data_IF_728752451407
#
_entry.id   IF_728752451407
#
_cell.length_a   1.000
_cell.length_b   1.000
_cell.length_c   1.000
_cell.angle_alpha   90.00
_cell.angle_beta   90.00
_cell.angle_gamma   90.00
#
_symmetry.space_group_name_H-M   'P 1'
#
loop_
_entity.id
_entity.type
_entity.pdbx_description
1 polymer ?
#
# COMPACT_ATOMS: atom_id res chain seq x y z
N UNK A 1 51.58 38.77 -1.88
CA UNK A 1 50.58 38.21 -3.14
C UNK A 1 49.53 37.74 -2.16
N UNK A 2 47.92 38.18 -2.42
CA UNK A 2 46.93 38.06 -2.01
C UNK A 2 46.77 36.20 -1.84
N UNK A 3 46.45 35.52 -1.47
CA UNK A 3 46.02 33.96 -1.45
C UNK A 3 44.40 33.78 -1.94
N UNK A 4 44.59 33.29 -2.85
CA UNK A 4 42.99 33.28 -3.71
C UNK A 4 41.98 32.03 -2.60
N UNK A 5 40.67 32.92 -2.00
CA UNK A 5 40.34 31.94 -1.02
C UNK A 5 39.17 31.14 -2.33
N UNK A 6 39.15 29.85 -2.35
CA UNK A 6 38.01 29.13 -2.71
C UNK A 6 36.91 29.29 -2.62
N UNK A 7 35.84 30.14 -3.80
CA UNK A 7 34.57 30.30 -3.55
C UNK A 7 34.06 29.25 -3.70
N UNK A 8 33.53 28.19 -2.67
CA UNK A 8 33.23 27.15 -2.50
C UNK A 8 31.20 27.63 -3.28
N UNK A 9 31.71 26.47 -4.04
CA UNK A 9 30.21 26.44 -5.27
C UNK A 9 29.14 25.88 -4.23
N UNK A 10 28.50 26.56 -3.84
CA UNK A 10 27.48 26.70 -2.80
C UNK A 10 26.05 26.75 -3.98
N UNK A 11 26.48 27.25 -4.72
CA UNK A 11 25.13 27.15 -5.90
C UNK A 11 24.85 26.05 -6.64
N UNK A 12 25.42 25.16 -6.68
CA UNK A 12 25.72 23.68 -7.25
C UNK A 12 24.82 22.74 -6.15
N UNK A 13 25.32 22.44 -5.19
CA UNK A 13 24.97 22.33 -4.24
C UNK A 13 23.33 22.45 -3.47
N UNK A 14 22.98 23.99 -3.63
CA UNK A 14 22.07 24.07 -4.02
C UNK A 14 20.46 23.88 -4.75
N UNK A 15 21.25 24.07 -5.72
CA UNK A 15 20.30 23.47 -7.48
C UNK A 15 20.36 22.13 -6.87
N UNK A 16 21.35 20.97 -6.44
CA UNK A 16 21.19 19.30 -6.42
C UNK A 16 19.95 19.46 -5.35
N UNK A 17 20.05 20.38 -3.88
CA UNK A 17 18.93 19.71 -3.18
C UNK A 17 18.03 20.28 -3.26
N UNK A 18 17.80 21.58 -3.96
CA UNK A 18 16.01 21.65 -4.11
C UNK A 18 15.72 21.01 -5.31
N UNK A 19 16.48 19.91 -6.15
CA UNK A 19 15.64 19.11 -6.89
C UNK A 19 15.48 17.71 -6.16
N UNK A 20 16.49 17.11 -5.43
CA UNK A 20 16.40 15.91 -4.51
C UNK A 20 15.15 15.97 -3.08
N UNK A 21 15.09 17.37 -3.07
CA UNK A 21 14.29 17.16 -1.67
C UNK A 21 12.71 17.37 -1.98
N UNK A 22 12.09 17.91 -3.44
CA UNK A 22 10.97 17.32 -3.37
C UNK A 22 10.72 15.62 -3.91
N UNK A 23 11.56 15.42 -5.06
CA UNK A 23 11.43 13.87 -4.95
C UNK A 23 11.43 13.09 -3.86
N UNK A 24 12.60 13.08 -2.89
CA UNK A 24 12.52 12.37 -2.03
C UNK A 24 11.53 12.95 -1.18
N UNK A 25 11.06 13.65 -0.62
CA UNK A 25 9.47 14.08 -0.19
C UNK A 25 8.38 13.43 -0.94
N UNK A 26 8.18 13.23 -2.40
CA UNK A 26 7.20 12.58 -2.64
C UNK A 26 7.29 11.07 -2.57
N UNK A 27 8.35 10.61 -2.64
CA UNK A 27 8.86 8.72 -2.40
C UNK A 27 8.20 8.83 -1.13
N UNK A 28 8.74 9.95 0.01
CA UNK A 28 8.61 9.36 1.48
C UNK A 28 6.79 9.60 1.90
N UNK A 29 6.06 10.66 1.09
CA UNK A 29 5.23 11.01 2.04
C UNK A 29 4.03 9.88 0.70
N UNK A 30 4.39 9.52 0.12
CA UNK A 30 3.03 8.57 -0.79
C UNK A 30 2.93 7.17 0.23
N UNK A 31 1.67 7.36 0.47
CA UNK A 31 1.01 6.04 1.17
C UNK A 31 1.24 4.96 0.55
N UNK A 32 1.58 3.83 1.56
CA UNK A 32 1.74 2.71 1.71
C UNK A 32 0.66 1.30 1.87
N UNK A 33 0.29 0.93 0.74
CA UNK A 33 -0.41 -0.36 1.40
C UNK A 33 0.38 -1.90 1.54
N UNK A 34 0.23 -2.72 2.09
CA UNK A 34 0.34 -4.21 2.14
C UNK A 34 -0.21 -4.69 2.72
N UNK A 35 -1.09 -6.03 1.72
CA UNK A 35 -1.78 -7.43 2.35
C UNK A 35 -0.83 -8.25 2.12
N UNK A 36 -0.05 -8.91 3.29
CA UNK A 36 0.23 -9.93 4.20
C UNK A 36 -0.28 -11.22 3.93
N UNK A 37 -0.37 -12.42 3.19
CA UNK A 37 -0.53 -13.87 3.10
C UNK A 37 -0.22 -14.12 4.03
N UNK A 38 -0.92 -15.28 4.62
CA UNK A 38 -0.18 -15.92 5.94
C UNK A 38 0.60 -16.88 5.24
N UNK A 39 1.70 -17.55 5.57
CA UNK A 39 2.75 -18.21 4.98
C UNK A 39 2.37 -20.18 5.14
N UNK A 40 1.19 -19.76 6.52
CA UNK A 40 0.53 -21.01 6.10
C UNK A 40 -0.75 -21.39 5.85
N UNK A 41 -1.46 -20.75 4.56
CA UNK A 41 -2.20 -20.42 3.37
C UNK A 41 -2.10 -21.76 3.20
N UNK A 42 -2.98 -22.82 2.65
CA UNK A 42 -3.10 -23.85 1.91
C UNK A 42 -3.44 -23.73 0.75
N UNK A 43 -4.13 -22.94 0.29
CA UNK A 43 -4.68 -22.67 -1.05
C UNK A 43 -3.66 -21.16 -2.11
N UNK A 44 -3.65 -21.08 -2.92
CA UNK A 44 -3.04 -20.48 -3.87
C UNK A 44 -4.57 -19.16 -4.16
N UNK A 45 -3.97 -17.65 -3.75
CA UNK A 45 -4.94 -16.50 -3.91
C UNK A 45 -4.57 -15.86 -5.04
N UNK A 46 -5.18 -15.56 -5.85
CA UNK A 46 -5.04 -14.85 -6.48
C UNK A 46 -5.89 -13.42 -6.44
N UNK A 47 -5.04 -11.92 -6.53
CA UNK A 47 -5.72 -10.63 -6.60
C UNK A 47 -5.74 -9.76 -7.28
N UNK A 48 -6.50 -8.90 -6.96
CA UNK A 48 -6.41 -7.26 -8.07
C UNK A 48 -6.19 -6.61 -7.27
N UNK A 49 -5.64 -5.82 -6.79
CA UNK A 49 -5.41 -3.87 -7.15
C UNK A 49 -6.51 -3.35 -7.65
N UNK A 50 -7.21 -2.56 -7.56
CA UNK A 50 -7.47 -1.58 -8.13
C UNK A 50 -7.49 -0.10 -7.83
N UNK A 51 -6.71 0.62 -7.38
CA UNK A 51 -6.61 2.43 -6.94
C UNK A 51 -6.58 3.50 -8.03
N UNK A 52 -7.63 3.71 -8.58
CA UNK A 52 -8.14 4.99 -9.43
C UNK A 52 -7.94 4.33 -10.51
N UNK A 53 -8.68 3.47 -10.65
CA UNK A 53 -8.43 2.73 -12.42
C UNK A 53 -7.22 2.07 -12.69
N UNK A 54 -6.31 2.10 -12.09
CA UNK A 54 -4.86 1.80 -11.85
C UNK A 54 -5.32 0.15 -11.50
N UNK A 55 -4.99 -1.06 -12.49
CA UNK A 55 -5.37 -2.37 -12.07
C UNK A 55 -3.78 -3.29 -11.90
N UNK A 56 -3.63 -3.68 -11.10
CA UNK A 56 -2.52 -4.66 -10.62
C UNK A 56 -3.03 -6.01 -10.08
N UNK A 57 -2.38 -6.84 -10.65
CA UNK A 57 -3.30 -8.47 -10.57
C UNK A 57 -2.07 -9.73 -10.75
N UNK A 58 -1.71 -10.36 -9.40
CA UNK A 58 -1.06 -11.48 -9.21
C UNK A 58 -1.47 -11.92 -8.39
N UNK A 59 -0.92 -13.30 -8.22
CA UNK A 59 -0.83 -14.47 -7.84
C UNK A 59 0.14 -14.84 -6.78
N UNK A 60 -0.60 -15.66 -5.33
CA UNK A 60 0.01 -15.41 -4.04
C UNK A 60 -0.12 -17.07 -3.65
N UNK A 61 0.99 -18.22 -3.55
CA UNK A 61 0.71 -19.44 -3.80
C UNK A 61 1.00 -19.64 -2.21
N UNK A 62 2.21 -19.70 -1.22
CA UNK A 62 2.05 -19.51 0.08
C UNK A 62 2.98 -18.07 0.91
N UNK A 63 2.21 -17.39 1.28
CA UNK A 63 2.64 -16.57 1.79
C UNK A 63 3.24 -15.41 0.90
N UNK A 64 3.42 -14.18 1.16
CA UNK A 64 4.06 -13.15 0.64
C UNK A 64 3.17 -11.95 0.51
N UNK A 65 3.36 -10.36 0.15
CA UNK A 65 2.92 -9.29 0.34
C UNK A 65 2.48 -8.50 -0.95
N UNK A 66 1.29 -8.53 -1.24
CA UNK A 66 0.31 -7.79 -2.68
C UNK A 66 0.87 -6.13 -2.01
N UNK A 67 1.48 -5.40 -2.53
CA UNK A 67 2.00 -3.77 -1.89
C UNK A 67 1.02 -3.15 -3.27
N UNK A 68 0.70 -2.25 -3.15
CA UNK A 68 0.57 -1.01 -3.46
C UNK A 68 0.26 0.54 -3.14
N UNK A 69 1.15 1.24 -4.14
CA UNK A 69 1.38 2.57 -3.29
C UNK A 69 0.00 3.67 -3.67
N UNK A 70 -0.67 4.17 -2.75
CA UNK A 70 -1.55 5.21 -3.11
C UNK A 70 -0.73 6.79 -2.98
N UNK A 71 -2.02 7.55 -3.87
CA UNK A 71 -1.87 8.88 -3.88
C UNK A 71 -1.42 10.24 -2.74
N UNK A 72 -0.41 11.01 -2.62
CA UNK A 72 -0.06 11.52 -1.50
C UNK A 72 -1.24 12.74 -0.98
N UNK A 73 -1.86 13.03 -2.28
CA UNK A 73 -3.43 14.16 -2.39
C UNK A 73 -4.45 13.18 -3.10
N UNK A 74 -5.08 12.19 -2.80
CA UNK A 74 -6.39 12.07 -3.06
C UNK A 74 -7.28 12.60 -3.47
N UNK A 75 -8.19 12.94 -4.06
CA UNK A 75 -9.36 13.57 -4.84
C UNK A 75 -10.02 12.91 -3.85
N UNK A 76 -11.12 13.58 -3.42
CA UNK A 76 -12.43 13.59 -2.82
C UNK A 76 -13.30 11.89 -3.25
N UNK A 77 -13.33 11.70 -4.47
CA UNK A 77 -13.88 10.46 -5.07
C UNK A 77 -12.71 9.06 -5.69
N UNK A 78 -11.47 9.43 -4.96
CA UNK A 78 -10.67 8.12 -4.71
C UNK A 78 -11.28 7.02 -4.13
N UNK A 79 -10.75 6.29 -4.29
CA UNK A 79 -11.10 4.58 -4.26
C UNK A 79 -9.85 3.65 -4.26
N UNK A 80 -9.30 2.49 -3.23
CA UNK A 80 -8.58 1.88 -3.10
C UNK A 80 -8.60 0.29 -2.97
N UNK A 81 -9.09 -0.62 -3.80
CA UNK A 81 -9.95 -1.74 -3.85
C UNK A 81 -8.88 -2.81 -3.67
N UNK A 82 -9.07 -3.53 -2.83
CA UNK A 82 -8.40 -5.05 -2.83
C UNK A 82 -9.22 -6.16 -2.91
N UNK A 83 -9.40 -6.91 -4.21
CA UNK A 83 -9.91 -8.31 -4.32
C UNK A 83 -9.45 -9.31 -4.24
N UNK A 84 -9.47 -10.75 -3.49
CA UNK A 84 -8.43 -11.28 -3.65
C UNK A 84 -9.47 -13.19 -3.83
N UNK A 85 -9.01 -13.49 -4.71
CA UNK A 85 -9.64 -15.15 -4.11
C UNK A 85 -8.80 -15.92 -4.44
N UNK A 86 -9.56 -17.37 -4.41
CA UNK A 86 -8.82 -18.76 -4.61
C UNK A 86 -9.80 -19.25 -5.07
N UNK A 87 -9.19 -20.82 -6.22
CA UNK A 87 -9.95 -21.35 -7.10
C UNK A 87 -11.07 -22.09 -6.64
N UNK A 88 -11.15 -22.71 -6.03
CA UNK A 88 -12.13 -22.88 -4.94
C UNK A 88 -12.97 -21.97 -3.93
N UNK A 89 -13.21 -20.80 -4.68
CA UNK A 89 -14.64 -20.17 -4.56
C UNK A 89 -14.62 -19.34 -3.72
N UNK A 90 -13.44 -19.38 -2.99
CA UNK A 90 -12.85 -18.01 -2.15
C UNK A 90 -13.23 -16.64 -2.43
N UNK A 91 -13.56 -16.02 -2.04
CA UNK A 91 -13.69 -14.24 -2.60
C UNK A 91 -14.04 -13.43 -1.39
N UNK A 92 -13.24 -12.65 -1.47
CA UNK A 92 -13.20 -11.39 -0.85
C UNK A 92 -12.75 -9.72 -1.68
N UNK A 93 -13.02 -9.14 -0.23
CA UNK A 93 -12.48 -7.12 -1.77
C UNK A 93 -12.97 -6.81 0.21
N UNK A 94 -11.73 -5.40 0.08
CA UNK A 94 -11.79 -4.22 0.72
C UNK A 94 -11.64 -3.32 0.60
N UNK A 95 -12.22 -2.28 0.68
CA UNK A 95 -12.37 -0.84 0.32
C UNK A 95 -10.85 0.11 1.38
N UNK A 96 -9.79 0.15 0.91
CA UNK A 96 -8.50 0.71 1.84
C UNK A 96 -8.87 2.64 2.19
N UNK A 97 -9.04 2.82 2.94
CA UNK A 97 -8.62 4.51 3.04
C UNK A 97 -7.19 4.31 3.26
N UNK A 98 -6.80 4.42 2.30
CA UNK A 98 -4.86 5.13 3.19
C UNK A 98 -4.13 5.81 4.29
N UNK A 99 -3.58 6.10 4.62
CA UNK A 99 -3.05 7.18 5.50
C UNK A 99 -1.50 7.89 5.26
N UNK A 100 -1.71 9.19 5.01
CA UNK A 100 -0.55 9.89 4.86
C UNK A 100 0.27 9.43 5.50
N UNK A 101 1.85 9.35 4.64
CA UNK A 101 3.34 9.26 5.91
C UNK A 101 3.00 8.16 6.43
N UNK A 102 2.52 7.08 6.14
CA UNK A 102 2.55 6.04 6.64
C UNK A 102 2.36 4.68 6.01
N UNK A 103 2.67 3.73 6.26
CA UNK A 103 2.32 2.02 5.58
C UNK A 103 1.26 1.46 6.43
N UNK A 104 0.58 0.35 5.49
CA UNK A 104 -0.57 0.23 6.67
C UNK A 104 -0.01 -1.30 5.91
N UNK A 105 -0.03 -2.32 6.82
CA UNK A 105 -0.09 -3.30 7.03
C UNK A 105 -1.53 -3.92 7.36
N UNK A 106 -1.99 -4.53 6.45
CA UNK A 106 -3.14 -5.63 6.51
C UNK A 106 -2.94 -6.96 6.70
N UNK A 107 -2.95 -8.51 7.27
CA UNK A 107 -2.58 -9.74 7.27
C UNK A 107 -3.62 -10.93 6.95
N UNK A 108 -3.61 -11.21 6.13
CA UNK A 108 -4.57 -12.30 6.32
C UNK A 108 -3.92 -13.97 6.62
N UNK A 109 -5.49 -13.98 7.51
CA UNK A 109 -5.26 -15.62 8.08
C UNK A 109 -5.05 -16.66 6.97
N UNK A 110 -5.05 -17.95 7.61
CA UNK A 110 -4.35 -19.25 6.69
C UNK A 110 -5.96 -19.94 5.72
N UNK A 111 -6.83 -18.65 5.87
CA UNK A 111 -8.16 -19.19 5.23
C UNK A 111 -8.44 -18.33 4.55
N UNK A 112 -7.37 -16.44 4.24
CA UNK A 112 -7.57 -15.53 3.56
C UNK A 112 -8.80 -14.50 4.06
N UNK A 113 -8.83 -14.48 5.46
CA UNK A 113 -9.55 -13.31 5.87
C UNK A 113 -8.58 -12.68 6.49
N UNK A 114 -9.31 -11.58 7.03
CA UNK A 114 -8.27 -10.12 8.26
C UNK A 114 -8.10 -10.99 9.29
N UNK A 115 -6.94 -11.45 9.44
CA UNK A 115 -6.69 -11.47 10.60
C UNK A 115 -6.75 -10.23 11.57
N UNK A 116 -7.85 -10.20 12.45
CA UNK A 116 -7.99 -8.95 13.45
C UNK A 116 -6.74 -8.92 14.46
N UNK A 117 -6.37 -10.30 14.67
CA UNK A 117 -5.44 -10.53 15.65
C UNK A 117 -3.83 -9.84 15.51
N UNK A 118 -3.64 -9.96 13.81
CA UNK A 118 -2.35 -9.28 13.68
C UNK A 118 -2.31 -7.73 13.01
N UNK A 119 -3.66 -7.32 12.30
CA UNK A 119 -4.08 -6.37 11.81
C UNK A 119 -4.15 -5.14 13.05
N UNK A 120 -4.20 -3.80 12.44
CA UNK A 120 -4.10 -3.04 14.17
C UNK A 120 -4.90 -2.49 13.80
N UNK A 121 -5.83 -1.85 15.33
CA UNK A 121 -7.12 -1.65 15.14
C UNK A 121 -7.46 -0.32 14.57
N UNK A 122 -6.58 0.59 14.40
CA UNK A 122 -6.67 1.53 13.60
C UNK A 122 -6.36 1.80 12.11
N UNK A 123 -5.69 0.40 11.48
CA UNK A 123 -6.26 -0.08 10.43
C UNK A 123 -7.82 -0.54 9.80
N UNK A 124 -7.66 -1.66 11.07
CA UNK A 124 -8.61 -1.88 10.82
C UNK A 124 -10.36 -0.90 10.90
N UNK A 125 -10.26 -0.34 11.18
CA UNK A 125 -10.90 1.13 11.51
C UNK A 125 -11.27 1.75 10.06
N UNK A 126 -10.15 1.76 9.07
CA UNK A 126 -9.81 1.73 7.50
C UNK A 126 -10.31 1.42 6.65
N UNK A 127 -11.03 0.10 6.87
CA UNK A 127 -11.30 -0.97 6.06
C UNK A 127 -12.66 -1.02 6.08
N UNK A 128 -13.33 -0.68 4.64
CA UNK A 128 -14.60 -0.43 4.48
C UNK A 128 -15.18 -2.17 3.75
N UNK A 129 -16.22 -2.47 3.63
CA UNK A 129 -16.77 -3.48 2.68
C UNK A 129 -16.91 -3.34 1.23
N UNK A 130 -16.53 -3.83 0.46
CA UNK A 130 -16.50 -3.90 -1.08
C UNK A 130 -18.50 -3.32 -1.07
N UNK A 131 -19.09 -2.34 -1.59
CA UNK A 131 -20.69 -3.31 -1.80
C UNK A 131 -21.13 -4.33 -2.91
N UNK A 132 -21.55 -4.75 -2.38
CA UNK A 132 -22.36 -6.24 -3.07
C UNK A 132 -21.63 -7.16 -2.65
N UNK A 133 -20.80 -7.31 -2.09
CA UNK A 133 -19.58 -8.63 -1.83
C UNK A 133 -19.74 -8.93 -0.26
N UNK A 134 -19.39 -10.42 -0.15
CA UNK A 134 -19.40 -10.55 1.06
C UNK A 134 -18.56 -10.03 2.30
N UNK A 135 -18.53 -9.92 3.45
CA UNK A 135 -18.23 -9.52 4.68
C UNK A 135 -16.27 -10.11 4.58
N UNK A 136 -15.58 -9.01 4.65
CA UNK A 136 -14.29 -9.73 4.73
C UNK A 136 -13.62 -9.88 5.96
N UNK A 137 -14.43 -9.92 7.24
CA UNK A 137 -14.29 -9.80 7.91
C UNK A 137 -15.45 -11.13 9.05
N UNK A 138 -16.28 -11.59 8.27
CA UNK A 138 -17.09 -12.89 8.87
C UNK A 138 -16.87 -14.22 7.77
N UNK A 139 -17.79 -14.82 7.87
CA UNK A 139 -17.72 -16.75 6.93
C UNK A 139 -18.36 -16.20 6.04
#
# INVERSE_FOLDING_TARGET
MPVPKPKIRYGRWMLLLLVILPVAFWYFASPVVAVNFSPNSKEEFRYVWNTQDRIHRGDIRHGGSAVEFSYIFPDKDFFMMFDWSTDKGFKRCIDITPKWGSTIDIYLDDIGRIDTAKTAPDVIARLKRCVGRPDPFRP
#
